data_IF_209692667287
#
_entry.id   IF_209692667287
#
_cell.length_a   1.000
_cell.length_b   1.000
_cell.length_c   1.000
_cell.angle_alpha   90.00
_cell.angle_beta   90.00
_cell.angle_gamma   90.00
#
_symmetry.space_group_name_H-M   'P 1'
#
loop_
_entity.id
_entity.type
_entity.pdbx_description
1 polymer ?
#
# COMPACT_ATOMS: atom_id res chain seq x y z
N UNK A 1 32.33 63.79 -64.01
CA UNK A 1 33.09 62.49 -65.24
C UNK A 1 31.75 61.38 -65.13
N UNK A 2 32.01 60.99 -66.42
CA UNK A 2 31.06 59.87 -66.65
C UNK A 2 30.30 59.29 -66.66
N UNK A 3 28.65 59.44 -66.62
CA UNK A 3 28.25 58.26 -67.45
C UNK A 3 27.48 57.26 -66.68
N UNK A 4 26.40 56.53 -66.93
CA UNK A 4 25.33 56.36 -68.02
C UNK A 4 24.12 55.62 -67.31
N UNK A 5 22.70 56.05 -67.68
CA UNK A 5 21.80 55.73 -68.96
C UNK A 5 20.87 54.81 -68.24
N UNK A 6 19.91 55.10 -67.91
CA UNK A 6 18.36 54.91 -68.86
C UNK A 6 18.37 53.50 -69.57
N UNK A 7 17.03 53.35 -70.13
CA UNK A 7 15.62 53.49 -69.49
C UNK A 7 14.35 52.11 -69.76
N UNK A 8 13.12 52.30 -69.55
CA UNK A 8 12.27 51.46 -70.53
C UNK A 8 10.91 51.38 -69.91
N UNK A 9 10.16 52.23 -70.00
CA UNK A 9 8.51 51.71 -69.72
C UNK A 9 7.65 50.85 -71.16
N UNK A 10 7.67 49.82 -70.89
CA UNK A 10 6.63 49.59 -71.84
C UNK A 10 5.19 48.84 -71.38
N UNK A 11 4.30 49.13 -72.08
CA UNK A 11 2.65 48.89 -71.74
C UNK A 11 2.42 47.36 -72.71
N UNK A 12 1.64 46.46 -71.15
CA UNK A 12 0.35 46.22 -71.75
C UNK A 12 0.63 44.67 -72.49
N UNK A 13 -0.21 43.70 -72.66
CA UNK A 13 -1.90 43.60 -72.32
C UNK A 13 -2.52 42.33 -71.27
N UNK A 14 -3.62 42.71 -71.59
CA UNK A 14 -4.76 41.63 -70.51
C UNK A 14 -4.15 40.52 -70.64
N UNK A 15 -4.94 39.65 -69.45
CA UNK A 15 -5.63 38.64 -69.79
C UNK A 15 -5.29 37.46 -68.01
N UNK A 16 -6.88 37.16 -67.59
CA UNK A 16 -7.08 35.85 -67.10
C UNK A 16 -7.26 36.43 -65.45
N UNK A 17 -8.27 36.42 -64.83
CA UNK A 17 -8.90 36.10 -63.10
C UNK A 17 -8.60 34.72 -63.22
N UNK A 18 -8.08 34.31 -62.33
CA UNK A 18 -7.95 33.00 -61.64
C UNK A 18 -8.27 33.26 -60.22
N UNK A 19 -9.52 32.62 -60.27
CA UNK A 19 -9.77 31.99 -58.73
C UNK A 19 -8.81 31.66 -57.99
N UNK A 20 -8.11 32.03 -56.98
CA UNK A 20 -7.90 31.86 -56.02
C UNK A 20 -8.72 30.87 -54.70
N UNK A 21 -8.86 29.05 -55.10
CA UNK A 21 -9.21 28.83 -54.13
C UNK A 21 -8.74 28.40 -52.69
N UNK A 22 -8.78 29.64 -51.71
CA UNK A 22 -8.73 29.57 -50.29
C UNK A 22 -9.03 28.34 -49.74
N UNK A 23 -7.56 27.24 -49.58
CA UNK A 23 -8.00 25.83 -48.92
C UNK A 23 -7.84 26.62 -47.58
N UNK A 24 -8.62 26.52 -46.78
CA UNK A 24 -8.91 26.38 -45.02
C UNK A 24 -7.97 24.91 -44.90
N UNK A 25 -6.72 25.30 -44.61
CA UNK A 25 -5.92 23.44 -43.97
C UNK A 25 -6.70 23.62 -42.44
N UNK A 26 -7.67 23.14 -41.98
CA UNK A 26 -8.37 22.86 -41.21
C UNK A 26 -7.01 22.14 -40.53
N UNK A 27 -6.28 22.34 -39.81
CA UNK A 27 -5.46 21.66 -38.91
C UNK A 27 -6.22 21.03 -37.81
N UNK A 28 -6.65 19.93 -37.92
CA UNK A 28 -7.02 19.11 -36.80
C UNK A 28 -5.78 18.94 -36.02
N UNK A 29 -6.52 19.43 -34.84
CA UNK A 29 -5.21 18.83 -33.68
C UNK A 29 -5.95 17.26 -33.53
N UNK A 30 -5.02 17.00 -33.62
CA UNK A 30 -4.98 15.18 -33.51
C UNK A 30 -4.37 15.44 -32.07
N UNK A 31 -5.55 15.31 -31.27
CA UNK A 31 -5.52 14.84 -29.91
C UNK A 31 -4.19 13.65 -30.09
N UNK A 32 -3.01 13.69 -29.64
CA UNK A 32 -2.65 12.31 -29.66
C UNK A 32 -3.33 10.65 -28.70
N UNK A 33 -4.37 10.46 -29.27
CA UNK A 33 -4.99 10.04 -28.90
C UNK A 33 -4.44 8.20 -28.65
N UNK A 34 -3.63 7.76 -27.69
CA UNK A 34 -3.33 6.59 -27.97
C UNK A 34 -4.12 5.34 -28.66
N UNK A 35 -3.71 4.30 -29.26
CA UNK A 35 -4.43 3.37 -30.27
C UNK A 35 -5.86 2.73 -28.66
N UNK A 36 -7.14 2.28 -29.37
CA UNK A 36 -7.92 1.93 -28.32
C UNK A 36 -7.68 0.53 -27.65
N UNK A 37 -7.36 0.06 -26.59
CA UNK A 37 -6.80 -0.87 -25.99
C UNK A 37 -8.60 -1.43 -24.88
N UNK A 38 -8.47 -2.89 -24.73
CA UNK A 38 -9.38 -3.39 -24.01
C UNK A 38 -8.32 -4.79 -23.49
N UNK A 39 -8.60 -4.77 -22.00
CA UNK A 39 -7.83 -5.84 -21.26
C UNK A 39 -8.83 -6.60 -20.49
N UNK A 40 -8.26 -7.67 -20.14
CA UNK A 40 -9.50 -8.34 -19.01
C UNK A 40 -8.65 -9.09 -18.01
N UNK A 41 -8.54 -9.27 -17.12
CA UNK A 41 -7.72 -9.97 -16.01
C UNK A 41 -7.86 -9.42 -14.31
N UNK A 42 -7.08 -10.16 -14.05
CA UNK A 42 -6.97 -9.73 -12.27
C UNK A 42 -6.41 -8.79 -12.09
N UNK A 43 -7.13 -7.49 -10.97
CA UNK A 43 -6.95 -6.03 -11.07
C UNK A 43 -5.65 -6.81 -9.43
N UNK A 44 -4.88 -5.51 -9.90
CA UNK A 44 -3.79 -5.74 -8.65
C UNK A 44 -3.36 -3.97 -8.22
N UNK A 45 -3.79 -3.79 -7.15
CA UNK A 45 -3.66 -2.35 -6.16
C UNK A 45 -2.57 -2.41 -5.54
N UNK A 46 -1.30 -1.67 -5.77
CA UNK A 46 0.03 -1.74 -5.61
C UNK A 46 0.13 -0.21 -4.78
N UNK A 47 0.82 -0.39 -3.33
CA UNK A 47 1.08 0.45 -2.52
C UNK A 47 2.94 0.50 -3.01
N UNK A 48 3.88 1.83 -3.13
CA UNK A 48 4.90 2.12 -3.02
C UNK A 48 5.04 3.09 -2.25
N UNK A 49 6.14 3.19 -0.99
CA UNK A 49 6.48 3.60 0.32
C UNK A 49 8.02 3.76 0.29
N UNK A 50 8.38 5.18 0.20
CA UNK A 50 9.38 5.97 0.58
C UNK A 50 9.01 6.51 1.81
N UNK A 51 9.96 5.90 2.53
CA UNK A 51 9.63 5.49 4.09
C UNK A 51 10.62 7.17 4.46
N UNK A 52 11.90 7.02 3.45
CA UNK A 52 12.76 8.42 3.56
C UNK A 52 12.28 9.51 3.63
N UNK A 53 11.23 9.45 2.71
CA UNK A 53 10.69 10.97 2.35
C UNK A 53 9.38 11.50 2.59
N UNK A 54 9.20 10.27 3.12
CA UNK A 54 7.63 10.66 4.16
C UNK A 54 6.61 10.52 2.73
N UNK A 55 6.80 10.05 2.31
CA UNK A 55 5.37 9.75 0.44
C UNK A 55 5.20 8.17 0.25
N UNK A 56 4.38 8.09 -0.39
CA UNK A 56 4.09 7.02 -0.67
C UNK A 56 2.96 7.24 -2.02
N UNK A 57 2.54 6.40 -3.21
CA UNK A 57 2.19 6.03 -4.41
C UNK A 57 1.65 4.97 -4.68
N UNK A 58 -0.13 5.28 -4.39
CA UNK A 58 -0.71 3.84 -5.14
C UNK A 58 -0.87 4.03 -6.56
N UNK A 59 -0.44 2.74 -7.13
CA UNK A 59 -0.72 2.36 -8.41
C UNK A 59 -1.67 1.59 -8.83
N UNK A 60 -2.65 1.20 -9.88
CA UNK A 60 -3.41 0.17 -10.27
C UNK A 60 -2.76 -0.66 -11.36
N UNK A 61 -3.05 -1.97 -11.53
CA UNK A 61 -2.71 -2.75 -12.57
C UNK A 61 -3.85 -3.57 -12.98
N UNK A 62 -3.78 -4.09 -14.05
CA UNK A 62 -4.45 -5.51 -14.43
C UNK A 62 -3.46 -6.11 -14.86
N UNK A 63 -3.48 -7.72 -14.79
CA UNK A 63 -3.09 -8.95 -14.96
C UNK A 63 -3.41 -9.57 -16.62
N UNK A 64 -2.85 -9.12 -17.68
CA UNK A 64 -3.80 -9.59 -18.71
C UNK A 64 -3.66 -10.93 -18.56
N UNK A 65 -5.00 -11.57 -18.88
CA UNK A 65 -5.29 -13.46 -18.82
C UNK A 65 -4.64 -13.33 -20.40
N UNK A 66 -4.22 -12.88 -21.64
CA UNK A 66 -3.97 -13.82 -22.46
C UNK A 66 -2.51 -13.21 -22.69
N UNK A 67 -1.83 -11.99 -22.21
CA UNK A 67 -0.62 -12.17 -22.10
C UNK A 67 0.23 -12.70 -21.07
N UNK A 68 -0.55 -12.73 -19.68
CA UNK A 68 -0.18 -12.84 -18.25
C UNK A 68 0.83 -11.77 -17.50
N UNK A 69 0.52 -10.47 -19.02
CA UNK A 69 1.27 -9.66 -18.36
C UNK A 69 0.84 -8.57 -17.28
N UNK A 70 1.63 -8.09 -16.43
CA UNK A 70 0.94 -6.66 -15.69
C UNK A 70 0.78 -5.68 -16.92
N UNK A 71 0.03 -4.93 -16.68
CA UNK A 71 -0.33 -3.43 -17.16
C UNK A 71 -0.62 -2.34 -15.99
N UNK A 72 -0.23 -1.18 -16.11
CA UNK A 72 -0.65 -0.35 -15.63
C UNK A 72 -1.65 0.33 -16.26
N UNK A 73 -2.68 0.69 -15.06
CA UNK A 73 -3.74 1.45 -15.48
C UNK A 73 -3.66 3.11 -14.89
N UNK A 74 -3.70 3.97 -15.25
CA UNK A 74 -4.16 5.87 -15.19
C UNK A 74 -5.42 5.95 -15.14
N UNK A 75 -6.34 6.22 -14.31
CA UNK A 75 -7.42 6.28 -13.99
C UNK A 75 -7.65 8.16 -14.28
N UNK A 76 -8.36 8.75 -14.61
CA UNK A 76 -8.50 10.30 -14.77
C UNK A 76 -9.69 10.18 -13.74
N UNK A 77 -8.67 11.91 -13.73
CA UNK A 77 -9.68 12.24 -12.23
C UNK A 77 -9.06 12.14 -11.39
N UNK A 78 -7.76 12.83 -10.45
CA UNK A 78 -7.39 12.74 -9.03
C UNK A 78 -6.62 11.46 -9.15
N UNK A 79 -6.62 10.39 -9.91
CA UNK A 79 -5.80 9.09 -10.25
C UNK A 79 -6.60 8.09 -9.21
N UNK A 80 -7.83 8.27 -9.04
CA UNK A 80 -8.71 7.53 -8.12
C UNK A 80 -9.48 6.04 -9.31
N UNK A 81 -9.06 4.71 -8.96
CA UNK A 81 -9.74 4.47 -9.41
C UNK A 81 -11.40 4.36 -8.64
N UNK A 82 -12.40 3.54 -9.16
CA UNK A 82 -13.31 2.97 -8.38
C UNK A 82 -13.43 1.98 -7.47
N UNK A 83 -14.21 2.63 -6.15
CA UNK A 83 -13.88 1.41 -4.59
C UNK A 83 -14.06 0.09 -4.75
N UNK A 84 -14.78 0.23 -5.92
CA UNK A 84 -15.05 -1.84 -6.24
C UNK A 84 -13.52 -2.47 -6.64
N UNK A 85 -12.62 -1.57 -7.46
CA UNK A 85 -11.60 -2.19 -7.88
C UNK A 85 -10.53 -2.40 -6.71
N UNK A 86 -10.51 -4.00 -6.14
CA UNK A 86 -9.54 -4.84 -5.61
C UNK A 86 -8.94 -5.85 -6.47
N UNK A 87 -7.60 -5.72 -5.45
CA UNK A 87 -6.92 -6.95 -5.87
C UNK A 87 -7.06 -8.22 -6.13
N UNK A 88 -6.98 -8.82 -6.75
CA UNK A 88 -7.80 -10.19 -7.17
C UNK A 88 -8.74 -10.46 -7.30
N UNK A 89 -9.94 -9.28 -8.21
CA UNK A 89 -11.23 -8.84 -8.65
C UNK A 89 -10.52 -9.27 -9.99
N UNK A 90 -11.76 -9.52 -11.15
CA UNK A 90 -11.35 -9.75 -12.08
C UNK A 90 -11.95 -8.45 -12.76
N UNK A 91 -11.68 -7.44 -13.56
CA UNK A 91 -12.42 -6.86 -14.54
C UNK A 91 -12.07 -7.04 -16.06
N UNK A 92 -12.69 -6.10 -16.85
CA UNK A 92 -13.01 -5.81 -18.38
C UNK A 92 -12.43 -4.06 -18.25
N UNK A 93 -11.16 -3.86 -18.74
CA UNK A 93 -10.91 -2.05 -18.93
C UNK A 93 -10.75 -1.65 -20.20
N UNK A 94 -11.13 -0.96 -20.56
CA UNK A 94 -11.17 -0.14 -21.98
C UNK A 94 -10.71 1.21 -22.00
N UNK A 95 -9.36 1.31 -22.59
CA UNK A 95 -9.07 2.75 -22.42
C UNK A 95 -8.09 3.25 -23.77
N UNK A 96 -6.77 3.95 -23.56
CA UNK A 96 -6.47 4.07 -25.08
C UNK A 96 -5.00 3.52 -24.32
N UNK A 97 -3.89 2.83 -25.32
CA UNK A 97 -2.87 2.68 -24.60
C UNK A 97 -1.85 3.77 -24.87
N UNK A 98 -0.58 3.89 -23.50
CA UNK A 98 0.20 4.58 -23.89
C UNK A 98 1.83 3.90 -23.53
N UNK A 99 2.89 4.33 -23.41
CA UNK A 99 4.07 3.68 -23.38
C UNK A 99 4.00 3.03 -22.08
N UNK A 100 3.64 3.46 -21.34
CA UNK A 100 3.63 2.68 -19.48
C UNK A 100 2.26 2.26 -19.33
N UNK A 101 1.20 1.87 -20.09
CA UNK A 101 0.26 0.77 -19.74
C UNK A 101 -0.82 1.58 -20.18
N UNK A 102 -2.04 2.06 -19.62
CA UNK A 102 -3.68 2.28 -20.64
C UNK A 102 -4.26 3.61 -19.66
N UNK A 103 -4.53 4.37 -20.69
CA UNK A 103 -5.36 5.43 -19.71
C UNK A 103 -6.98 5.17 -19.64
N UNK A 104 -7.51 4.90 -19.03
CA UNK A 104 -8.76 4.33 -18.17
C UNK A 104 -10.45 5.12 -19.07
N UNK A 105 -11.13 4.49 -19.57
CA UNK A 105 -11.90 5.37 -19.99
C UNK A 105 -13.11 4.83 -19.37
N UNK A 106 -12.74 3.05 -19.09
CA UNK A 106 -14.08 2.72 -17.96
C UNK A 106 -13.42 1.40 -17.52
N UNK A 107 -13.90 0.66 -16.33
CA UNK A 107 -13.54 -0.01 -15.98
C UNK A 107 -15.34 -0.55 -15.42
N UNK A 108 -15.08 -2.38 -16.22
CA UNK A 108 -16.18 -3.35 -15.76
C UNK A 108 -15.80 -4.14 -14.59
N UNK A 109 -16.98 -4.93 -13.55
CA UNK A 109 -16.53 -5.98 -12.70
C UNK A 109 -16.67 -7.25 -13.04
N UNK A 110 -16.06 -8.08 -13.70
CA UNK A 110 -16.60 -9.75 -14.16
C UNK A 110 -17.39 -10.49 -13.45
N UNK A 111 -16.32 -10.61 -11.84
CA UNK A 111 -16.77 -11.49 -11.05
C UNK A 111 -18.16 -11.08 -9.86
N UNK A 112 -19.05 -9.90 -11.08
CA UNK A 112 -20.38 -10.20 -10.45
C UNK A 112 -21.47 -11.34 -10.50
N UNK A 113 -20.95 -12.65 -9.54
CA UNK A 113 -22.30 -13.77 -9.69
C UNK A 113 -20.93 -14.69 -8.73
N UNK A 114 -21.64 -14.77 -7.03
CA UNK A 114 -21.56 -15.68 -6.32
C UNK A 114 -20.75 -15.36 -5.11
N UNK A 115 -20.38 -15.02 -4.16
CA UNK A 115 -19.79 -15.15 -2.72
C UNK A 115 -18.38 -15.44 -2.84
N UNK A 116 -18.10 -14.82 -1.99
CA UNK A 116 -17.46 -14.54 -0.75
C UNK A 116 -18.10 -13.52 0.40
N UNK A 117 -18.25 -13.83 1.60
CA UNK A 117 -19.12 -12.83 2.56
C UNK A 117 -18.17 -12.17 2.60
N UNK A 118 -18.20 -10.80 2.04
CA UNK A 118 -17.72 -9.30 2.67
C UNK A 118 -19.35 -8.76 2.78
N UNK A 119 -19.60 -8.13 3.85
CA UNK A 119 -21.25 -7.53 3.85
C UNK A 119 -20.75 -6.18 2.91
N UNK A 120 -22.50 -6.26 2.22
CA UNK A 120 -22.75 -5.28 2.00
C UNK A 120 -22.81 -4.00 2.83
N UNK A 121 -22.32 -2.84 2.60
CA UNK A 121 -22.19 -1.50 3.08
C UNK A 121 -23.39 -1.46 4.42
N UNK A 122 -23.22 -1.62 5.60
CA UNK A 122 -24.36 -1.42 6.32
C UNK A 122 -24.09 -1.53 7.86
N UNK A 123 -23.75 -0.18 8.45
CA UNK A 123 -23.73 -0.57 9.98
C UNK A 123 -23.29 -1.44 10.87
N UNK A 124 -22.78 -2.43 10.40
CA UNK A 124 -22.57 -3.62 11.89
C UNK A 124 -21.08 -3.49 11.96
N UNK A 125 -20.48 -3.48 13.12
CA UNK A 125 -19.22 -3.65 13.53
C UNK A 125 -18.76 -4.65 12.99
N UNK A 126 -17.30 -4.84 12.17
CA UNK A 126 -16.99 -5.84 11.33
C UNK A 126 -16.94 -7.41 12.42
N UNK A 127 -17.52 -7.64 12.01
CA UNK A 127 -17.33 -9.67 12.69
C UNK A 127 -15.81 -9.94 12.93
N UNK A 128 -16.32 -10.47 14.62
CA UNK A 128 -14.79 -11.37 15.45
C UNK A 128 -14.05 -12.20 14.17
N UNK A 129 -12.82 -11.94 13.76
CA UNK A 129 -12.13 -12.48 12.54
C UNK A 129 -11.95 -13.76 13.25
N UNK A 130 -12.55 -15.12 12.77
CA UNK A 130 -12.04 -16.33 13.51
C UNK A 130 -9.80 -16.26 13.61
N UNK A 131 -9.48 -17.44 14.61
CA UNK A 131 -8.09 -17.38 14.87
C UNK A 131 -7.31 -17.98 12.63
N UNK A 132 -6.59 -17.10 12.36
CA UNK A 132 -5.94 -18.12 11.15
C UNK A 132 -4.56 -18.08 11.27
N UNK A 133 -3.84 -19.19 10.54
CA UNK A 133 -2.73 -18.85 10.30
C UNK A 133 -2.52 -19.11 8.92
N UNK A 134 -1.79 -18.25 8.42
CA UNK A 134 -1.07 -18.25 7.26
C UNK A 134 -0.11 -18.31 6.77
N UNK A 135 0.22 -19.12 5.85
CA UNK A 135 1.05 -19.51 4.86
C UNK A 135 2.19 -18.18 4.16
N UNK A 136 3.66 -18.15 4.57
CA UNK A 136 4.12 -16.83 3.97
C UNK A 136 5.33 -17.58 3.07
N UNK A 137 5.90 -17.24 2.05
CA UNK A 137 6.98 -17.65 1.69
C UNK A 137 8.07 -16.22 1.62
N UNK A 138 9.22 -16.45 2.43
CA UNK A 138 10.04 -15.34 2.30
C UNK A 138 11.23 -15.67 1.96
N UNK A 139 11.59 -14.72 0.60
CA UNK A 139 12.64 -14.65 -0.34
C UNK A 139 13.74 -13.62 -0.11
N UNK A 140 14.97 -14.17 0.13
CA UNK A 140 15.99 -12.86 -0.12
C UNK A 140 16.70 -13.04 -1.50
N UNK A 141 16.67 -11.81 -2.22
CA UNK A 141 16.67 -11.61 -3.63
C UNK A 141 17.95 -11.27 -3.99
N UNK A 142 19.01 -12.01 -4.42
CA UNK A 142 20.27 -10.94 -5.06
C UNK A 142 19.85 -10.73 -6.58
N UNK A 143 20.28 -9.98 -7.04
CA UNK A 143 20.10 -9.11 -8.49
C UNK A 143 21.81 -9.36 -9.27
N UNK A 144 21.91 -9.36 -10.36
CA UNK A 144 23.38 -9.40 -11.34
C UNK A 144 23.63 -8.23 -10.59
N UNK A 145 23.67 -7.20 -10.42
CA UNK A 145 24.77 -6.04 -9.96
C UNK A 145 24.40 -5.65 -8.33
N UNK A 146 23.86 -6.22 -7.34
CA UNK A 146 23.02 -5.89 -6.39
C UNK A 146 22.95 -7.14 -5.09
N UNK A 147 23.39 -7.56 -4.19
CA UNK A 147 23.50 -8.51 -3.68
C UNK A 147 22.52 -8.55 -1.94
N UNK A 148 21.88 -9.22 -1.36
CA UNK A 148 20.90 -8.90 -0.39
C UNK A 148 22.20 -9.39 1.21
N UNK A 149 22.73 -10.26 0.61
CA UNK A 149 24.06 -10.56 1.55
C UNK A 149 25.64 -9.61 1.24
N UNK A 150 25.66 -8.55 2.03
CA UNK A 150 26.60 -7.57 2.13
C UNK A 150 27.61 -8.13 2.51
N UNK A 151 27.50 -8.35 3.84
CA UNK A 151 28.53 -8.77 4.96
C UNK A 151 28.95 -7.29 5.93
N UNK A 152 27.53 -6.49 5.27
CA UNK A 152 27.98 -5.11 6.53
C UNK A 152 27.13 -4.96 7.21
N UNK A 153 26.94 -3.90 7.77
CA UNK A 153 25.40 -3.74 9.10
C UNK A 153 24.86 -3.17 8.31
N UNK A 154 24.19 -3.64 7.05
CA UNK A 154 22.89 -3.71 6.14
C UNK A 154 22.57 -4.12 5.30
N UNK A 155 23.46 -5.23 5.00
CA UNK A 155 22.80 -6.86 4.31
C UNK A 155 22.11 -7.41 5.62
N UNK A 156 21.65 -8.53 4.89
CA UNK A 156 20.75 -9.42 5.93
C UNK A 156 21.16 -10.59 5.59
N UNK A 157 21.31 -12.49 5.97
CA UNK A 157 21.12 -13.81 6.28
C UNK A 157 20.12 -14.31 6.07
N UNK A 158 20.04 -15.54 5.52
CA UNK A 158 18.57 -16.33 6.04
C UNK A 158 18.43 -16.76 7.24
N UNK A 159 19.22 -16.79 7.62
CA UNK A 159 18.74 -17.06 9.44
C UNK A 159 18.71 -15.46 10.23
N UNK A 160 19.58 -14.46 9.57
CA UNK A 160 18.55 -13.29 10.27
C UNK A 160 17.49 -12.93 10.02
N UNK A 161 16.65 -13.45 8.74
CA UNK A 161 15.34 -13.80 8.25
C UNK A 161 14.82 -14.49 9.62
N UNK A 162 15.13 -15.73 8.90
CA UNK A 162 14.27 -16.70 10.20
C UNK A 162 13.98 -16.08 11.14
N UNK A 163 14.86 -15.39 12.05
CA UNK A 163 15.06 -14.76 13.55
C UNK A 163 13.75 -14.04 13.37
N UNK A 164 14.27 -13.02 12.68
CA UNK A 164 13.15 -11.94 12.90
C UNK A 164 12.13 -11.48 12.34
N UNK A 165 11.46 -13.45 11.47
CA UNK A 165 9.98 -13.82 10.69
C UNK A 165 9.61 -14.45 12.28
N UNK A 166 10.41 -15.02 12.68
CA UNK A 166 9.73 -16.54 13.89
C UNK A 166 10.29 -17.16 14.90
N UNK A 167 11.76 -16.70 15.50
CA UNK A 167 12.76 -16.74 16.36
C UNK A 167 13.27 -15.76 17.61
N UNK A 168 13.33 -14.46 16.75
CA UNK A 168 13.50 -13.52 17.76
C UNK A 168 12.67 -13.67 19.15
N UNK A 169 12.90 -12.79 20.14
CA UNK A 169 11.35 -12.25 20.85
C UNK A 169 10.61 -11.12 20.27
N UNK A 170 10.99 -10.91 19.44
CA UNK A 170 10.63 -9.44 18.67
C UNK A 170 10.62 -9.60 17.25
N UNK A 171 9.58 -10.84 17.03
CA UNK A 171 9.57 -11.16 15.35
C UNK A 171 8.40 -10.70 15.32
N UNK A 172 7.93 -10.91 14.00
CA UNK A 172 6.75 -10.31 12.93
C UNK A 172 5.68 -10.93 13.17
N UNK A 173 5.80 -12.78 13.38
CA UNK A 173 4.77 -13.84 13.56
C UNK A 173 4.27 -13.42 14.78
N UNK A 174 4.91 -12.95 15.70
CA UNK A 174 4.44 -12.43 17.10
C UNK A 174 3.72 -11.07 17.17
N UNK A 175 4.72 -10.89 16.62
CA UNK A 175 3.86 -9.40 16.51
C UNK A 175 2.58 -9.09 15.99
N UNK A 176 2.03 -9.92 14.89
CA UNK A 176 1.00 -10.01 14.16
C UNK A 176 0.08 -10.87 15.31
N UNK A 177 0.59 -11.52 15.81
CA UNK A 177 -0.29 -12.44 16.73
C UNK A 177 -0.87 -11.54 18.13
N UNK A 178 0.01 -10.55 18.62
CA UNK A 178 -0.27 -9.21 19.86
C UNK A 178 -0.95 -7.96 19.06
N UNK A 179 -0.77 -7.85 17.97
CA UNK A 179 -1.45 -6.60 17.83
C UNK A 179 -2.98 -7.10 17.00
N UNK A 180 -3.56 -8.49 16.90
CA UNK A 180 -4.76 -9.01 16.14
C UNK A 180 -5.34 -9.84 17.46
N UNK A 181 -5.17 -9.74 18.58
CA UNK A 181 -5.56 -10.09 19.55
C UNK A 181 -5.44 -11.60 20.09
N UNK A 182 -4.62 -12.06 19.05
CA UNK A 182 -4.39 -14.03 19.22
C UNK A 182 -5.03 -14.01 17.28
N UNK A 183 -5.95 -13.37 16.75
CA UNK A 183 -6.47 -13.83 15.62
C UNK A 183 -5.14 -13.80 14.56
N UNK A 184 -4.45 -13.38 14.63
CA UNK A 184 -3.34 -13.87 12.84
C UNK A 184 -2.39 -14.00 13.35
N UNK A 185 -1.57 -15.19 12.79
CA UNK A 185 -0.22 -15.64 13.33
C UNK A 185 0.42 -15.98 11.69
N UNK A 186 1.81 -16.20 11.38
CA UNK A 186 2.05 -16.93 10.18
C UNK A 186 2.73 -18.50 10.33
N UNK A 187 2.40 -19.23 9.69
CA UNK A 187 3.26 -20.58 9.61
C UNK A 187 4.48 -20.60 9.11
N UNK A 188 5.55 -20.90 9.67
CA UNK A 188 6.74 -20.83 9.77
C UNK A 188 7.31 -21.91 8.17
N UNK A 189 6.24 -22.72 8.90
CA UNK A 189 6.84 -24.59 8.01
C UNK A 189 5.56 -24.40 6.97
N UNK A 190 5.17 -23.59 6.32
CA UNK A 190 4.24 -23.71 5.36
C UNK A 190 3.85 -25.07 4.46
N UNK A 191 5.15 -25.44 3.92
CA UNK A 191 4.78 -26.93 3.49
C UNK A 191 5.07 -27.81 4.09
N UNK A 192 5.60 -27.94 5.46
CA UNK A 192 5.43 -29.29 6.32
C UNK A 192 6.79 -30.28 6.54
N UNK A 193 7.89 -29.55 6.10
CA UNK A 193 9.16 -30.33 5.64
C UNK A 193 9.93 -30.38 6.65
N UNK A 194 9.04 -29.50 7.98
CA UNK A 194 10.33 -29.35 9.14
C UNK A 194 11.80 -28.24 8.91
N UNK A 195 11.48 -27.38 7.73
CA UNK A 195 11.77 -25.60 7.65
C UNK A 195 11.23 -24.83 7.71
N UNK A 196 11.75 -24.10 8.18
CA UNK A 196 11.79 -22.41 7.92
C UNK A 196 11.21 -22.30 6.54
N UNK A 197 10.21 -21.63 5.49
CA UNK A 197 10.15 -20.87 4.76
C UNK A 197 10.72 -19.81 3.88
N UNK A 198 12.11 -19.91 4.43
CA UNK A 198 12.93 -18.37 4.09
C UNK A 198 13.90 -19.64 3.39
N UNK A 199 13.88 -18.54 2.34
CA UNK A 199 15.26 -18.73 1.09
C UNK A 199 16.04 -17.69 0.25
N UNK A 200 16.93 -18.87 -0.12
CA UNK A 200 17.77 -17.73 -0.73
C UNK A 200 18.16 -17.42 -2.01
N UNK A 201 17.24 -16.55 -3.07
CA UNK A 201 17.31 -16.74 -4.41
C UNK A 201 18.41 -15.79 -5.65
N UNK A 202 18.81 -16.04 -6.75
CA UNK A 202 18.93 -15.30 -7.24
C UNK A 202 18.54 -14.95 -8.82
N UNK A 203 18.26 -13.76 -8.96
CA UNK A 203 17.42 -13.75 -10.60
C UNK A 203 18.04 -12.98 -11.73
N UNK A 204 17.70 -13.21 -12.93
CA UNK A 204 18.57 -12.55 -13.66
C UNK A 204 17.80 -11.18 -14.16
N UNK A 205 17.79 -10.23 -12.98
CA UNK A 205 17.83 -8.92 -13.39
C UNK A 205 18.45 -8.23 -12.56
N UNK A 206 18.66 -6.57 -13.22
CA UNK A 206 19.58 -5.32 -12.59
C UNK A 206 18.78 -4.32 -11.91
N UNK A 207 19.11 -4.38 -10.10
CA UNK A 207 18.72 -3.50 -9.18
C UNK A 207 19.39 -1.93 -9.24
N UNK A 208 20.29 -1.62 -9.81
CA UNK A 208 21.39 -0.70 -10.17
C UNK A 208 20.82 0.12 -11.59
N UNK A 209 20.93 1.34 -11.55
CA UNK A 209 21.24 2.33 -12.96
C UNK A 209 20.33 2.32 -13.51
N UNK A 210 20.04 2.93 -14.44
CA UNK A 210 19.07 3.43 -15.60
C UNK A 210 18.38 2.65 -16.13
N UNK A 211 18.76 1.52 -16.44
CA UNK A 211 18.01 0.13 -17.13
C UNK A 211 17.13 -0.39 -16.20
N UNK A 212 17.40 -0.32 -14.32
CA UNK A 212 16.84 -0.81 -13.38
C UNK A 212 15.19 -0.55 -13.74
N UNK A 213 14.19 -1.05 -14.07
CA UNK A 213 12.40 -0.95 -14.81
C UNK A 213 11.94 -0.86 -13.52
N UNK A 214 12.68 -1.00 -11.97
CA UNK A 214 12.14 -1.06 -10.75
C UNK A 214 10.27 -1.58 -10.96
N UNK A 215 10.19 -3.00 -11.38
CA UNK A 215 9.19 -3.68 -11.43
C UNK A 215 9.49 -4.76 -10.61
N UNK A 216 8.71 -4.66 -9.44
CA UNK A 216 8.43 -5.21 -7.98
C UNK A 216 7.45 -6.70 -8.61
N UNK A 217 6.38 -6.43 -9.23
CA UNK A 217 5.82 -7.59 -9.93
C UNK A 217 6.68 -8.32 -10.65
N UNK A 218 7.49 -8.15 -11.36
CA UNK A 218 8.38 -8.82 -12.44
C UNK A 218 9.27 -9.47 -11.36
N UNK A 219 9.86 -8.69 -10.84
CA UNK A 219 11.03 -9.07 -9.60
C UNK A 219 10.07 -10.84 -8.78
N UNK A 220 9.17 -10.49 -7.92
CA UNK A 220 8.19 -11.56 -7.04
C UNK A 220 7.88 -12.84 -8.47
N UNK A 221 7.54 -12.63 -9.78
CA UNK A 221 7.54 -13.76 -10.68
C UNK A 221 8.99 -14.37 -10.57
N UNK A 222 9.92 -13.27 -11.14
CA UNK A 222 11.39 -13.97 -11.17
C UNK A 222 11.88 -14.71 -9.95
N UNK A 223 11.34 -14.04 -8.46
CA UNK A 223 12.40 -15.13 -7.48
C UNK A 223 11.26 -16.34 -7.00
N UNK A 224 9.89 -16.09 -7.52
CA UNK A 224 9.13 -17.25 -7.35
C UNK A 224 9.85 -18.48 -8.68
N UNK A 225 9.88 -18.55 -9.57
CA UNK A 225 10.28 -19.07 -10.53
C UNK A 225 11.62 -19.33 -10.03
N UNK A 226 12.88 -18.53 -9.69
CA UNK A 226 13.74 -19.23 -8.66
C UNK A 226 14.06 -19.81 -7.90
N UNK A 227 12.79 -19.47 -6.83
CA UNK A 227 12.90 -21.02 -5.86
C UNK A 227 12.16 -22.32 -6.17
N UNK A 228 10.98 -21.96 -7.10
CA UNK A 228 10.38 -23.34 -7.52
C UNK A 228 11.80 -24.00 -8.49
N UNK A 229 12.43 -23.96 -9.09
CA UNK A 229 13.21 -24.28 -9.96
C UNK A 229 14.62 -25.00 -8.62
N UNK A 230 15.07 -24.10 -8.02
CA UNK A 230 15.92 -24.66 -7.13
C UNK A 230 15.53 -25.40 -6.59
N UNK A 231 14.23 -25.63 -5.56
CA UNK A 231 13.51 -26.38 -4.37
C UNK A 231 12.62 -27.65 -5.12
N UNK A 232 12.08 -27.53 -5.85
CA UNK A 232 11.20 -28.02 -6.90
C UNK A 232 9.79 -27.89 -5.76
N UNK A 233 9.72 -26.75 -4.78
CA UNK A 233 8.59 -26.91 -4.34
C UNK A 233 8.01 -25.84 -4.98
N UNK A 234 6.47 -26.10 -4.60
CA UNK A 234 4.94 -25.60 -5.36
C UNK A 234 5.17 -23.79 -4.55
N UNK A 235 5.18 -22.39 -5.13
CA UNK A 235 4.70 -21.42 -4.98
C UNK A 235 3.38 -21.09 -4.65
N UNK A 236 2.69 -22.31 -4.94
CA UNK A 236 1.12 -22.29 -5.22
C UNK A 236 0.37 -22.27 -3.58
N UNK A 237 0.82 -22.79 -2.79
CA UNK A 237 0.63 -23.07 -1.58
C UNK A 237 0.87 -22.01 -0.71
N UNK A 238 1.55 -21.01 -0.76
CA UNK A 238 2.07 -19.74 -0.41
C UNK A 238 0.85 -18.11 -0.85
N UNK A 239 0.09 -18.46 0.02
CA UNK A 239 -1.05 -16.74 0.21
C UNK A 239 -0.30 -15.70 -0.14
N UNK A 240 1.06 -15.88 1.11
CA UNK A 240 1.71 -14.63 0.94
C UNK A 240 3.50 -15.11 0.57
N UNK A 241 3.78 -13.69 -0.22
CA UNK A 241 5.21 -13.67 -0.84
C UNK A 241 5.67 -12.56 -0.57
N UNK A 242 6.66 -12.81 0.28
CA UNK A 242 7.46 -11.81 0.66
C UNK A 242 9.14 -11.81 0.59
N UNK A 243 9.34 -10.70 -0.44
CA UNK A 243 11.00 -10.30 -1.00
C UNK A 243 11.55 -9.65 -0.38
N UNK A 244 12.99 -10.18 0.16
CA UNK A 244 13.80 -9.04 0.87
C UNK A 244 14.83 -8.78 0.11
N UNK A 245 14.82 -7.67 -0.32
CA UNK A 245 15.76 -7.24 -1.68
C UNK A 245 16.96 -6.06 -0.88
N UNK A 246 17.83 -6.08 -1.67
CA UNK A 246 19.38 -5.55 -1.25
C UNK A 246 19.12 -4.32 -0.98
N UNK A 247 19.87 -3.86 0.32
CA UNK A 247 19.48 -2.75 1.07
C UNK A 247 19.46 -1.31 0.09
N UNK A 248 18.45 -0.46 0.40
CA UNK A 248 18.59 0.68 -0.26
C UNK A 248 19.65 1.67 0.11
N UNK A 249 20.36 1.89 1.12
CA UNK A 249 21.84 2.82 1.56
C UNK A 249 22.78 1.76 1.13
N UNK A 250 23.15 1.02 0.84
CA UNK A 250 23.92 -0.54 0.15
C UNK A 250 24.63 0.02 -0.99
N UNK A 251 24.34 0.46 -1.95
CA UNK A 251 24.45 1.13 -3.19
C UNK A 251 23.99 2.81 -3.67
N UNK A 252 24.96 3.14 -4.30
CA UNK A 252 25.01 4.43 -5.22
C UNK A 252 24.57 3.76 -6.69
N UNK A 253 23.40 5.30 -7.63
CA UNK A 253 23.27 5.02 -8.56
C UNK A 253 22.04 3.93 -8.64
N UNK A 254 21.62 3.84 -7.54
CA UNK A 254 20.02 3.17 -7.68
C UNK A 254 18.81 4.56 -8.52
N UNK A 255 17.84 3.85 -8.68
CA UNK A 255 16.87 4.22 -9.66
C UNK A 255 15.31 3.34 -8.75
N UNK A 256 14.88 2.98 -7.57
CA UNK A 256 14.12 2.90 -7.15
C UNK A 256 14.03 3.42 -5.60
N UNK A 257 13.21 4.38 -5.28
CA UNK A 257 12.86 5.32 -4.71
C UNK A 257 12.50 4.67 -3.23
N UNK A 258 11.95 3.48 -3.74
CA UNK A 258 11.21 2.76 -2.29
C UNK A 258 11.92 2.13 -1.26
N UNK A 259 11.55 2.36 -0.03
CA UNK A 259 11.97 1.10 1.04
C UNK A 259 10.89 0.10 1.25
N UNK A 260 9.62 0.30 0.61
CA UNK A 260 8.70 -0.95 0.57
C UNK A 260 7.99 -0.99 -0.58
N UNK A 261 7.28 -1.93 -0.96
CA UNK A 261 5.77 -2.05 -2.04
C UNK A 261 5.09 -3.34 -1.68
N UNK A 262 4.11 -3.05 -1.66
CA UNK A 262 3.20 -4.47 -1.31
C UNK A 262 1.31 -4.52 -2.37
N UNK A 263 1.41 -5.17 -2.33
CA UNK A 263 0.10 -5.26 -3.08
C UNK A 263 -1.24 -4.93 -1.81
N UNK A 264 -2.31 -4.04 -2.12
CA UNK A 264 -3.16 -4.26 -1.45
C UNK A 264 -4.09 -5.07 -1.30
N UNK A 265 -4.37 -5.88 -0.39
CA UNK A 265 -5.26 -7.46 -0.16
C UNK A 265 -4.66 -8.18 -1.09
N UNK A 266 -5.53 -9.24 -1.26
CA UNK A 266 -5.04 -9.93 -1.97
C UNK A 266 -6.39 -11.70 -2.97
N UNK A 267 -5.52 -11.72 -3.90
CA UNK A 267 -6.77 -12.49 -4.38
C UNK A 267 -6.57 -13.92 -4.02
N UNK A 268 -6.07 -15.29 -4.59
CA UNK A 268 -5.73 -16.39 -4.80
C UNK A 268 -4.12 -16.48 -3.83
N UNK A 269 -3.35 -15.40 -4.19
CA UNK A 269 -2.28 -15.27 -3.00
C UNK A 269 -1.80 -13.62 -3.32
N UNK A 270 -0.87 -12.92 -2.35
CA UNK A 270 -0.43 -11.36 -3.00
C UNK A 270 1.06 -11.65 -2.54
N UNK A 271 2.07 -10.28 -2.64
CA UNK A 271 3.04 -9.79 -2.13
C UNK A 271 3.62 -8.46 -1.63
N UNK A 272 4.60 -8.45 -0.61
CA UNK A 272 5.33 -7.10 -0.18
C UNK A 272 6.79 -7.95 -0.75
N UNK A 273 7.43 -6.34 -0.77
CA UNK A 273 8.89 -6.45 -0.91
C UNK A 273 9.54 -5.34 0.27
N UNK A 274 10.17 -5.62 0.91
CA UNK A 274 11.46 -4.74 1.90
C UNK A 274 12.47 -4.36 1.09
N UNK A 275 13.25 -3.24 0.91
CA UNK A 275 14.54 -2.55 0.62
C UNK A 275 15.29 -2.20 1.63
N UNK A 276 14.74 -2.61 2.71
CA UNK A 276 15.89 -1.95 3.83
C UNK A 276 15.88 -3.17 4.92
N UNK A 277 16.99 -4.28 5.10
CA UNK A 277 17.37 -5.59 5.48
C UNK A 277 18.17 -5.62 6.83
N UNK A 278 18.18 -4.61 7.31
CA UNK A 278 18.99 -4.21 8.59
C UNK A 278 18.93 -3.25 9.89
N UNK A 279 18.31 -1.61 9.12
CA UNK A 279 17.93 -0.92 10.16
C UNK A 279 16.09 -0.81 10.32
N UNK A 280 15.85 -1.31 9.30
CA UNK A 280 14.47 -1.57 9.06
C UNK A 280 13.34 -2.77 9.02
N UNK A 281 14.09 -3.96 9.19
CA UNK A 281 13.21 -5.25 8.80
C UNK A 281 12.07 -5.07 9.96
N UNK A 282 11.96 -4.60 10.72
CA UNK A 282 11.04 -4.57 11.68
C UNK A 282 10.08 -3.76 11.61
N UNK A 283 9.62 -2.77 11.24
CA UNK A 283 8.70 -1.84 10.41
C UNK A 283 8.24 -2.21 9.31
N UNK A 284 9.06 -2.18 8.22
CA UNK A 284 8.40 -2.03 6.89
C UNK A 284 7.91 -3.25 6.79
N UNK A 285 8.40 -4.59 6.89
CA UNK A 285 7.93 -5.87 6.50
C UNK A 285 6.28 -5.84 6.75
N UNK A 286 6.22 -5.81 8.57
CA UNK A 286 5.06 -5.36 9.33
C UNK A 286 4.03 -4.57 8.15
N UNK A 287 4.76 -3.81 7.89
CA UNK A 287 3.92 -2.38 7.11
C UNK A 287 3.23 -2.98 5.52
N UNK A 288 4.48 -3.69 4.84
CA UNK A 288 4.18 -4.20 3.62
C UNK A 288 3.22 -5.43 3.89
N UNK A 289 3.04 -6.00 4.71
CA UNK A 289 2.40 -7.53 5.22
C UNK A 289 0.73 -6.61 5.65
N UNK A 290 1.07 -5.72 6.62
CA UNK A 290 -0.24 -5.09 6.59
C UNK A 290 -1.12 -4.39 5.19
N UNK A 291 -0.40 -4.20 4.42
CA UNK A 291 -0.54 -4.11 2.87
C UNK A 291 -1.50 -5.11 2.19
N UNK A 292 -0.72 -6.56 2.17
CA UNK A 292 -1.67 -7.57 2.01
C UNK A 292 -2.38 -8.32 2.99
N UNK A 293 -2.76 -7.58 4.14
CA UNK A 293 -4.34 -7.46 4.49
C UNK A 293 -5.43 -6.83 4.64
N UNK A 294 -5.37 -5.86 3.47
CA UNK A 294 -5.81 -4.77 3.04
C UNK A 294 -5.91 -3.37 3.57
N UNK A 295 -5.35 -3.37 4.61
CA UNK A 295 -4.74 -2.13 5.37
C UNK A 295 -4.55 -1.15 4.28
N UNK A 296 -4.64 0.36 4.48
CA UNK A 296 -4.45 1.46 3.75
C UNK A 296 -3.29 2.05 4.68
N UNK A 297 -2.94 3.26 4.10
CA UNK A 297 -2.08 4.41 5.35
C UNK A 297 -3.06 4.86 6.51
N UNK A 298 -2.11 4.55 7.82
CA UNK A 298 -2.45 5.75 8.57
C UNK A 298 -2.56 7.25 8.12
N UNK A 299 -3.64 7.81 8.05
CA UNK A 299 -3.32 9.09 7.76
C UNK A 299 -3.79 10.01 8.93
N UNK A 300 -3.08 11.76 8.94
CA UNK A 300 -3.49 12.75 9.89
C UNK A 300 -4.48 13.69 9.20
N UNK A 301 -5.17 14.38 10.13
CA UNK A 301 -6.28 14.93 9.51
C UNK A 301 -6.60 15.97 10.80
N UNK A 302 -5.65 16.51 10.83
CA UNK A 302 -5.19 17.52 12.59
C UNK A 302 -6.47 18.76 12.76
N UNK A 303 -7.06 18.85 11.74
CA UNK A 303 -7.72 20.20 11.96
C UNK A 303 -8.87 19.73 11.49
N UNK A 304 -9.44 18.04 11.17
CA UNK A 304 -10.91 17.05 11.71
C UNK A 304 -11.90 17.83 10.77
N UNK A 305 -11.28 18.54 9.20
CA UNK A 305 -12.14 18.64 8.61
C UNK A 305 -12.53 18.08 7.35
N UNK A 306 -12.18 16.77 7.43
CA UNK A 306 -12.30 15.67 6.19
C UNK A 306 -10.84 16.12 5.22
N UNK A 307 -9.89 14.86 5.43
CA UNK A 307 -8.57 14.56 5.02
C UNK A 307 -8.56 15.30 3.51
N UNK A 308 -7.63 16.30 3.14
CA UNK A 308 -7.64 16.81 2.02
C UNK A 308 -5.71 16.58 1.59
N UNK A 309 -5.62 15.74 0.51
CA UNK A 309 -4.03 15.49 0.65
C UNK A 309 -3.63 16.86 0.11
N UNK A 310 -4.27 18.06 -0.51
CA UNK A 310 -3.51 19.54 -0.35
C UNK A 310 -3.08 20.26 0.65
N UNK A 311 -3.44 20.11 1.79
CA UNK A 311 -3.57 20.35 2.78
C UNK A 311 -2.65 20.58 3.33
N UNK A 312 -1.69 21.31 4.05
CA UNK A 312 -0.30 21.09 4.58
C UNK A 312 -0.62 20.11 6.04
N UNK A 313 -1.51 20.74 6.77
CA UNK A 313 -2.22 19.79 7.94
C UNK A 313 -2.38 18.08 8.10
N UNK A 314 -2.38 17.66 6.53
CA UNK A 314 -2.88 16.50 6.37
C UNK A 314 -1.72 15.55 5.79
N UNK A 315 -1.51 14.25 5.88
CA UNK A 315 -0.60 13.66 5.56
C UNK A 315 -0.86 12.18 5.33
N UNK A 316 -0.87 12.04 4.09
CA UNK A 316 -1.52 10.33 3.29
C UNK A 316 -0.93 9.54 4.08
N UNK A 317 0.17 9.43 5.10
CA UNK A 317 1.19 8.83 5.85
C UNK A 317 1.64 9.03 6.96
N UNK A 318 1.12 10.57 7.54
CA UNK A 318 1.81 11.35 8.73
C UNK A 318 1.30 10.65 10.15
N UNK A 319 0.30 9.51 10.34
CA UNK A 319 0.09 8.84 11.61
C UNK A 319 1.00 7.86 12.10
N UNK A 320 2.29 8.74 12.85
CA UNK A 320 3.61 7.85 13.63
C UNK A 320 2.93 7.37 14.47
N UNK A 321 1.74 7.14 14.99
CA UNK A 321 1.28 6.64 16.30
C UNK A 321 0.45 5.01 15.86
N UNK A 322 0.75 4.77 14.34
CA UNK A 322 0.30 3.50 13.90
C UNK A 322 1.41 2.78 13.15
N UNK A 323 1.58 1.36 12.98
CA UNK A 323 2.12 0.93 11.63
C UNK A 323 2.08 1.20 10.36
N UNK A 324 0.75 1.82 9.61
CA UNK A 324 0.75 1.75 8.64
C UNK A 324 0.98 3.45 8.43
N UNK A 325 1.61 4.12 9.30
CA UNK A 325 2.22 5.46 9.04
C UNK A 325 3.88 4.96 8.57
N UNK A 326 4.09 6.84 8.39
CA UNK A 326 5.42 7.07 7.81
C UNK A 326 6.46 6.52 8.66
N UNK A 327 6.55 5.90 10.31
CA UNK A 327 7.33 5.50 10.97
C UNK A 327 8.18 4.15 10.66
N UNK A 328 9.36 3.61 11.32
CA UNK A 328 9.64 2.23 10.75
C UNK A 328 9.93 1.28 12.05
N UNK A 329 9.54 2.38 13.40
CA UNK A 329 9.36 1.86 14.48
C UNK A 329 8.42 0.70 14.63
N UNK A 330 8.36 -0.34 15.22
CA UNK A 330 7.07 -1.34 16.19
C UNK A 330 6.46 -0.71 16.36
N UNK A 331 5.17 -0.67 15.85
CA UNK A 331 3.87 0.18 16.67
C UNK A 331 2.81 -0.77 16.76
N UNK A 332 1.99 -0.64 17.32
CA UNK A 332 0.32 -1.77 17.17
C UNK A 332 -0.20 -0.44 16.14
N UNK A 333 -1.50 -1.65 14.86
CA UNK A 333 -2.27 -1.14 14.83
C UNK A 333 -3.40 -0.24 15.14
N UNK A 334 -3.39 1.31 15.25
CA UNK A 334 -4.83 1.83 15.54
C UNK A 334 -6.14 1.76 15.39
N UNK A 335 -7.29 1.43 16.42
CA UNK A 335 -8.73 0.87 16.63
C UNK A 335 -9.71 0.69 15.26
N UNK A 336 -9.51 1.64 14.02
CA UNK A 336 -9.88 1.88 13.15
C UNK A 336 -9.57 0.49 12.12
N UNK A 337 -8.09 0.37 12.19
CA UNK A 337 -7.69 -1.24 11.57
C UNK A 337 -7.52 -2.33 12.46
N UNK A 338 -7.82 -2.28 12.97
CA UNK A 338 -7.92 -3.27 14.07
C UNK A 338 -9.60 -4.03 14.19
N UNK A 339 -10.84 -3.13 13.97
CA UNK A 339 -11.89 -3.02 13.69
C UNK A 339 -12.16 -3.38 12.51
N UNK A 340 -11.75 -3.05 11.39
CA UNK A 340 -11.77 -3.83 9.79
C UNK A 340 -11.22 -4.73 9.71
N UNK A 341 -10.09 -5.73 10.67
CA UNK A 341 -10.14 -6.87 10.87
C UNK A 341 -11.08 -7.57 11.80
N UNK A 342 -11.79 -6.98 12.19
CA UNK A 342 -12.22 -8.02 13.66
C UNK A 342 -11.12 -8.52 14.32
N UNK A 343 -10.08 -7.64 15.04
CA UNK A 343 -9.14 -8.19 15.69
C UNK A 343 -9.61 -7.74 16.79
N UNK A 344 -10.29 -6.93 17.15
CA UNK A 344 -10.76 -6.29 18.26
C UNK A 344 -11.97 -6.34 18.98
N UNK A 345 -12.45 -7.17 20.08
CA UNK A 345 -13.76 -7.29 20.26
C UNK A 345 -15.15 -6.88 20.83
N UNK A 346 -15.67 -6.27 20.14
CA UNK A 346 -16.94 -5.68 20.72
C UNK A 346 -17.49 -6.61 21.94
N UNK A 347 -17.59 -7.89 21.80
CA UNK A 347 -18.40 -8.55 22.36
C UNK A 347 -17.87 -8.85 23.88
N UNK A 348 -16.00 -9.15 23.80
CA UNK A 348 -15.53 -9.17 25.00
C UNK A 348 -15.17 -7.67 25.83
N UNK A 349 -15.75 -6.77 25.41
CA UNK A 349 -15.75 -5.36 25.61
C UNK A 349 -14.42 -4.93 25.26
N UNK A 350 -13.27 -5.03 24.27
CA UNK A 350 -11.84 -4.41 23.98
C UNK A 350 -12.28 -3.31 23.27
N UNK A 351 -13.49 -2.82 22.33
CA UNK A 351 -14.23 -2.21 21.48
C UNK A 351 -15.78 -1.68 22.34
N UNK A 352 -15.59 -0.41 22.83
CA UNK A 352 -17.32 -0.22 22.88
C UNK A 352 -17.88 1.31 22.44
N UNK A 353 -18.80 0.77 21.85
CA UNK A 353 -19.81 1.79 21.51
C UNK A 353 -20.16 2.50 22.41
N UNK A 354 -20.41 4.02 22.44
CA UNK A 354 -20.74 5.30 23.35
C UNK A 354 -21.42 6.06 22.65
N UNK A 355 -22.82 5.96 23.45
CA UNK A 355 -23.97 6.65 22.64
C UNK A 355 -23.68 8.34 23.77
N UNK A 356 -23.61 9.31 22.95
CA UNK A 356 -23.99 10.34 23.36
C UNK A 356 -24.93 11.04 24.43
N UNK A 357 -24.32 11.25 25.83
CA UNK A 357 -24.93 11.51 26.59
C UNK A 357 -24.79 13.18 27.47
N UNK A 358 -26.22 13.39 27.85
CA UNK A 358 -26.04 15.17 28.75
C UNK A 358 -25.43 15.06 29.99
N UNK A 359 -25.34 13.68 30.59
CA UNK A 359 -23.71 13.48 31.89
C UNK A 359 -22.96 12.81 31.42
N UNK A 360 -21.58 13.22 32.12
CA UNK A 360 -20.95 12.54 32.15
C UNK A 360 -20.64 10.80 32.06
N UNK A 361 -19.78 10.78 31.05
CA UNK A 361 -19.43 8.90 31.29
C UNK A 361 -18.23 8.82 31.17
N UNK A 362 -17.73 7.83 32.37
CA UNK A 362 -16.37 7.70 32.19
C UNK A 362 -15.94 6.20 32.46
N UNK A 363 -14.33 6.22 31.90
CA UNK A 363 -14.27 4.81 30.95
C UNK A 363 -12.61 4.71 31.37
N UNK A 364 -12.79 2.89 32.29
CA UNK A 364 -11.27 2.98 32.09
C UNK A 364 -10.61 2.13 31.04
N UNK A 365 -9.20 2.86 30.57
CA UNK A 365 -9.11 2.00 29.47
C UNK A 365 -8.01 1.39 29.33
N UNK A 366 -7.67 0.27 29.01
CA UNK A 366 -6.01 -0.36 28.72
C UNK A 366 -5.51 0.07 27.94
N UNK A 367 -4.06 0.57 27.68
CA UNK A 367 -3.50 0.76 26.46
C UNK A 367 -3.51 -0.31 25.39
N UNK A 368 -3.70 0.39 24.62
CA UNK A 368 -4.07 -0.37 23.32
C UNK A 368 -3.28 -1.07 22.83
N UNK A 369 -1.89 -1.00 23.60
CA UNK A 369 -0.79 -1.88 23.20
C UNK A 369 -0.22 -2.50 24.41
N UNK A 370 -0.88 -3.11 25.01
CA UNK A 370 -0.58 -4.19 26.66
C UNK A 370 -0.76 -5.33 25.79
N UNK A 371 0.33 -6.07 26.27
CA UNK A 371 0.84 -7.57 25.84
C UNK A 371 -0.03 -8.84 26.62
N UNK A 372 -0.42 -8.12 28.04
CA UNK A 372 -0.91 -9.07 29.18
C UNK A 372 -2.38 -9.67 28.51
N UNK A 373 -2.73 -10.57 27.94
CA UNK A 373 -3.58 -11.66 27.70
C UNK A 373 -4.53 -12.08 28.96
N UNK A 374 -3.90 -11.46 29.75
CA UNK A 374 -4.56 -11.90 31.08
C UNK A 374 -5.33 -11.02 32.16
N UNK A 375 -5.31 -10.06 30.99
CA UNK A 375 -6.36 -8.98 31.70
C UNK A 375 -7.00 -8.39 30.30
N UNK A 376 -8.43 -9.15 30.12
CA UNK A 376 -9.27 -8.74 29.70
C UNK A 376 -9.79 -7.33 30.16
N UNK A 377 -9.98 -6.82 29.31
CA UNK A 377 -10.66 -5.04 29.58
C UNK A 377 -10.56 -3.81 28.28
N UNK A 378 -11.49 -2.70 28.27
CA UNK A 378 -11.56 -1.89 27.34
C UNK A 378 -10.45 -0.96 26.87
N UNK A 379 -10.27 -1.20 25.40
CA UNK A 379 -8.98 -0.68 24.94
C UNK A 379 -9.30 0.66 24.18
N UNK A 380 -10.36 0.28 23.55
CA UNK A 380 -10.92 1.57 22.66
C UNK A 380 -12.49 2.03 23.02
N UNK A 381 -12.48 3.08 22.44
CA UNK A 381 -14.38 3.74 22.72
C UNK A 381 -14.36 4.13 20.86
N UNK A 382 -15.76 3.75 20.78
CA UNK A 382 -15.93 4.48 19.28
C UNK A 382 -17.33 5.47 19.31
N UNK A 383 -17.25 6.49 19.04
CA UNK A 383 -18.22 7.78 18.79
C UNK A 383 -18.81 7.56 17.64
N UNK A 384 -19.87 7.75 17.66
CA UNK A 384 -20.24 8.48 15.99
C UNK A 384 -20.02 10.07 15.91
N UNK A 385 -18.99 10.41 15.04
CA UNK A 385 -18.19 11.31 14.25
C UNK A 385 -19.74 12.04 13.47
N UNK A 386 -20.21 11.29 12.59
CA UNK A 386 -21.25 11.95 11.69
C UNK A 386 -21.95 10.04 11.12
N UNK A 387 -22.94 10.54 10.10
CA UNK A 387 -23.55 9.39 10.13
C UNK A 387 -23.19 8.38 9.19
N UNK A 388 -21.71 8.58 8.74
CA UNK A 388 -20.73 7.81 7.83
C UNK A 388 -19.76 7.35 8.44
N UNK A 389 -19.23 8.13 9.43
CA UNK A 389 -17.88 8.38 10.46
C UNK A 389 -17.93 7.76 11.50
N UNK A 390 -16.87 7.06 12.28
CA UNK A 390 -17.04 7.30 13.79
C UNK A 390 -15.49 7.75 14.93
N UNK A 391 -15.56 8.69 15.74
CA UNK A 391 -14.56 8.59 16.20
C UNK A 391 -14.03 7.43 17.15
N UNK A 392 -12.62 6.99 16.82
CA UNK A 392 -12.04 6.20 17.54
C UNK A 392 -11.26 6.71 19.15
N UNK A 393 -11.38 6.47 19.99
CA UNK A 393 -10.21 6.82 21.31
C UNK A 393 -9.74 5.49 22.01
N UNK A 394 -8.37 6.28 21.83
CA UNK A 394 -7.34 4.86 22.57
C UNK A 394 -6.70 5.27 23.38
N UNK A 395 -6.25 5.01 24.50
CA UNK A 395 -5.14 5.32 25.29
C UNK A 395 -3.87 4.66 24.77
N UNK A 396 -2.76 5.53 24.34
CA UNK A 396 -1.73 4.69 24.13
C UNK A 396 -0.62 4.57 25.40
N UNK A 397 0.41 3.84 25.26
CA UNK A 397 1.46 4.14 26.45
C UNK A 397 2.35 2.67 26.30
N UNK A 398 4.04 3.43 26.21
CA UNK A 398 5.20 2.28 26.07
C UNK A 398 5.23 1.16 27.01
N UNK A 399 4.03 0.23 26.86
CA UNK A 399 4.05 -0.86 27.33
C UNK A 399 4.03 -2.03 26.11
N UNK A 400 4.51 -3.35 26.76
CA UNK A 400 4.67 -4.51 25.47
C UNK A 400 6.18 -4.34 24.51
N UNK A 401 6.96 -4.97 24.21
CA UNK A 401 7.85 -5.31 22.91
C UNK A 401 7.36 -4.57 22.29
N UNK A 402 6.18 -4.60 21.21
CA UNK A 402 6.22 -4.03 20.34
C UNK A 402 5.38 -3.03 19.92
N UNK A 403 6.11 -2.17 20.87
CA UNK A 403 5.58 -0.25 21.19
C UNK A 403 7.33 0.44 21.58
N UNK A 404 7.21 1.14 20.26
CA UNK A 404 8.45 2.06 20.16
C UNK A 404 7.66 3.10 19.67
N UNK A 405 6.32 3.78 20.24
CA UNK A 405 5.72 5.12 20.28
C UNK A 405 6.69 6.28 20.39
N UNK A 406 6.45 7.53 19.89
CA UNK A 406 7.53 8.32 20.09
C UNK A 406 6.76 9.32 21.42
N UNK A 407 7.66 9.97 21.98
CA UNK A 407 7.10 10.79 23.34
C UNK A 407 5.99 11.48 23.13
N UNK A 408 5.14 12.13 21.53
CA UNK A 408 4.52 12.42 21.52
C UNK A 408 3.38 11.53 21.73
N UNK A 409 3.10 10.77 21.30
CA UNK A 409 2.02 9.43 21.42
C UNK A 409 2.22 8.72 22.47
N UNK A 410 3.07 8.76 23.25
CA UNK A 410 3.43 7.78 24.50
C UNK A 410 2.55 9.22 25.86
N UNK A 411 1.64 7.85 26.88
CA UNK A 411 0.92 8.32 27.92
C UNK A 411 -0.04 9.12 27.49
N UNK A 412 -0.52 8.94 26.10
CA UNK A 412 -1.78 10.04 25.73
C UNK A 412 -2.61 9.38 25.02
N UNK A 413 -3.89 10.39 25.43
CA UNK A 413 -5.43 9.66 24.31
C UNK A 413 -5.10 10.05 23.17
N UNK A 414 -5.26 8.95 22.17
CA UNK A 414 -5.02 9.08 20.95
C UNK A 414 -6.95 9.21 20.22
N UNK A 415 -6.98 10.24 19.32
CA UNK A 415 -8.60 10.22 18.82
C UNK A 415 -8.24 9.68 17.27
N UNK A 416 -9.10 9.11 16.95
CA UNK A 416 -8.77 9.05 15.25
C UNK A 416 -10.34 9.06 14.87
N UNK A 417 -10.54 8.76 13.49
CA UNK A 417 -11.74 8.72 12.76
C UNK A 417 -11.20 7.52 12.19
N UNK A 418 -12.58 6.79 11.32
CA UNK A 418 -12.38 6.08 10.43
C UNK A 418 -14.09 6.12 9.68
N UNK A 419 -14.24 5.70 8.28
CA UNK A 419 -15.59 5.29 7.71
C UNK A 419 -15.53 3.65 7.88
N UNK A 420 -17.26 3.43 7.46
CA UNK A 420 -17.35 2.20 7.78
C UNK A 420 -16.82 1.34 6.52
N UNK A 421 -16.55 0.38 6.84
CA UNK A 421 -15.50 -0.46 5.67
C UNK A 421 -14.27 0.37 4.84
N UNK A 422 -13.89 1.40 6.02
CA UNK A 422 -12.46 1.90 5.38
C UNK A 422 -11.33 1.55 5.38
N UNK A 423 -10.57 1.00 4.66
CA UNK A 423 -8.99 0.96 5.28
C UNK A 423 -8.40 1.44 5.76
N UNK A 424 -8.16 2.74 5.57
CA UNK A 424 -7.83 4.19 6.07
C UNK A 424 -8.30 4.34 7.44
N UNK A 425 -7.11 5.01 8.37
CA UNK A 425 -7.60 5.17 9.14
C UNK A 425 -7.03 7.28 9.31
N UNK A 426 -7.60 7.68 10.42
CA UNK A 426 -7.17 9.70 10.78
C UNK A 426 -6.94 9.73 11.80
N UNK A 427 -6.14 10.09 12.09
CA UNK A 427 -6.02 10.71 13.64
C UNK A 427 -5.80 12.06 13.55
N UNK A 428 -6.52 12.47 14.45
CA UNK A 428 -6.86 13.67 14.66
C UNK A 428 -6.25 14.56 15.55
N UNK A 429 -6.59 14.12 16.87
CA UNK A 429 -5.63 14.82 18.02
C UNK A 429 -4.97 13.65 19.10
N UNK A 430 -4.06 14.46 19.91
CA UNK A 430 -3.45 13.80 21.30
C UNK A 430 -3.44 14.51 22.54
N UNK A 431 -4.18 13.70 23.07
CA UNK A 431 -4.39 15.09 24.50
C UNK A 431 -3.67 14.09 25.56
N UNK A 432 -2.94 14.99 26.26
CA UNK A 432 -2.81 14.87 27.50
C UNK A 432 -3.84 15.11 28.46
N UNK A 433 -3.29 14.32 29.97
CA UNK A 433 -3.98 14.17 31.33
C UNK A 433 -4.51 15.96 31.45
N UNK A 434 -5.83 15.90 31.32
CA UNK A 434 -7.00 16.79 31.56
C UNK A 434 -6.97 17.87 30.35
N UNK A 435 -6.43 17.06 29.01
CA UNK A 435 -7.29 18.01 28.04
C UNK A 435 -8.66 17.54 27.62
N UNK A 436 -9.30 17.85 26.81
CA UNK A 436 -10.47 17.43 26.28
C UNK A 436 -10.83 18.51 24.41
N UNK A 437 -10.80 17.22 23.57
CA UNK A 437 -11.17 17.42 22.38
C UNK A 437 -12.53 17.69 22.35
N UNK A 438 -13.24 19.19 20.97
CA UNK A 438 -14.38 19.08 21.16
C UNK A 438 -15.06 19.24 19.48
#
# INVERSE_FOLDING_TARGET
MNRRSMPAVRCLPAGIFVFFLIIFSLTAHAQSGGSPVEVTGEASVVIFDDFQNNRSERRFYIVDEKSKREKRLHFNGNGQAPETFRTGKRYKVRGRGRPDGVDVDSVEALDGGASSNEPEPGSEAAALAPPETRKILTLLVDFNDAVVTTGTSNGTTVQQVKDRMFNETKNVADYFFNTSLGTLTWDPDGDGDGQQDVFHVSIDDTYLGASSGCSPSTWVNLASAAFEAATGKDVGIYRHRLLITPNYWDYSGRHCTWGGVAQVGCGSWCWAIGADPNSIMHGVIVHELGHNLGFNHARTDLNNNGYDPNEGTDSGYGDNSDMMGSSRNWKYFNPPHAEDKGWIDPTDYEIREVVPSSSVQSFDLLPLDEESWSWPGLRALKVERDGSTDYYVAYRLQTGDYNNLNSEYNDRVLVYYGFDNSTYSYHVATLAAGESFT
#
